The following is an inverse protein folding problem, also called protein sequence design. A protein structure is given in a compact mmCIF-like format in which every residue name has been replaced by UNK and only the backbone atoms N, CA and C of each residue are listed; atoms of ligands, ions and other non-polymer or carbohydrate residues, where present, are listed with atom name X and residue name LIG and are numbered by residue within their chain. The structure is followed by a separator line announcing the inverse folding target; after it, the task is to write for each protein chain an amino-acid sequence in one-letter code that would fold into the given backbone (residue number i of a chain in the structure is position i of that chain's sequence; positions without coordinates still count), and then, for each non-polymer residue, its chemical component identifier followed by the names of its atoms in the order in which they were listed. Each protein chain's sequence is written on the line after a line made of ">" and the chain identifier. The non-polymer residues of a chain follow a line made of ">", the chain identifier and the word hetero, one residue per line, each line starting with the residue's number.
data_IF_011229929297
#
_entry.id   IF_011229929297
#
_cell.length_a   1.000
_cell.length_b   1.000
_cell.length_c   1.000
_cell.angle_alpha   90.00
_cell.angle_beta   90.00
_cell.angle_gamma   90.00
#
_symmetry.space_group_name_H-M   'P 1'
#
loop_
_entity.id
_entity.type
_entity.pdbx_description
1 polymer ?
#
# COMPACT_ATOMS: atom_id res chain seq x y z
N UNK A 1 -19.35 13.38 -43.89
CA UNK A 1 -18.02 12.66 -43.71
C UNK A 1 -17.61 13.68 -42.35
N UNK A 2 -17.37 14.59 -42.04
CA UNK A 2 -16.63 15.03 -41.11
C UNK A 2 -16.92 14.69 -39.59
N UNK A 3 -18.44 15.00 -39.75
CA UNK A 3 -19.00 13.94 -38.41
C UNK A 3 -18.64 13.13 -38.02
N UNK A 4 -18.37 12.06 -38.67
CA UNK A 4 -18.21 10.68 -38.35
C UNK A 4 -16.94 10.72 -37.68
N UNK A 5 -16.00 11.51 -37.51
CA UNK A 5 -14.78 11.24 -36.84
C UNK A 5 -14.95 11.82 -35.02
N UNK A 6 -16.12 12.83 -35.12
CA UNK A 6 -16.29 13.05 -33.48
C UNK A 6 -16.61 11.81 -32.95
N UNK A 7 -17.73 10.90 -33.35
CA UNK A 7 -18.29 10.22 -32.93
C UNK A 7 -17.24 9.12 -32.13
N UNK A 8 -16.19 8.54 -33.07
CA UNK A 8 -15.20 8.06 -32.46
C UNK A 8 -14.15 8.21 -31.22
N UNK A 9 -14.22 9.54 -31.09
CA UNK A 9 -13.53 10.39 -29.74
C UNK A 9 -14.27 10.03 -28.75
N UNK A 10 -15.71 10.01 -28.73
CA UNK A 10 -16.78 10.12 -28.01
C UNK A 10 -16.43 8.45 -26.97
N UNK A 11 -16.18 7.27 -27.63
CA UNK A 11 -16.28 6.22 -27.31
C UNK A 11 -14.99 6.01 -26.77
N UNK A 12 -13.91 6.23 -27.24
CA UNK A 12 -12.36 6.08 -26.25
C UNK A 12 -12.23 6.14 -24.94
N UNK A 13 -12.97 7.62 -25.02
CA UNK A 13 -13.18 8.30 -23.49
C UNK A 13 -14.00 7.58 -22.66
N UNK A 14 -15.01 6.60 -22.62
CA UNK A 14 -15.51 5.71 -21.80
C UNK A 14 -14.61 5.03 -21.33
N UNK A 15 -13.51 3.91 -22.37
CA UNK A 15 -12.92 3.14 -22.01
C UNK A 15 -12.05 3.27 -20.59
N UNK A 16 -11.29 4.89 -21.05
CA UNK A 16 -10.66 5.40 -19.86
C UNK A 16 -10.75 5.44 -18.93
N UNK A 17 -12.42 6.31 -18.56
CA UNK A 17 -12.70 6.25 -16.90
C UNK A 17 -12.91 5.08 -16.94
N UNK A 18 -13.30 3.85 -17.42
CA UNK A 18 -13.61 2.71 -16.53
C UNK A 18 -12.46 2.19 -16.10
N UNK A 19 -10.96 2.06 -17.01
CA UNK A 19 -9.64 1.72 -16.36
C UNK A 19 -9.72 2.43 -14.93
N UNK A 20 -9.81 3.78 -14.52
CA UNK A 20 -9.42 4.67 -14.00
C UNK A 20 -9.47 4.18 -12.41
N UNK A 21 -10.47 3.87 -12.38
CA UNK A 21 -10.90 3.25 -11.23
C UNK A 21 -9.98 1.90 -10.21
N UNK A 22 -9.72 1.62 -10.79
CA UNK A 22 -8.65 -0.01 -10.50
C UNK A 22 -6.94 0.47 -10.71
N UNK A 23 -6.53 1.68 -11.14
CA UNK A 23 -5.09 2.06 -11.72
C UNK A 23 -4.51 1.93 -10.14
N UNK A 24 -3.38 1.37 -9.95
CA UNK A 24 -2.57 1.52 -8.88
C UNK A 24 -2.47 2.98 -8.33
N UNK A 25 -1.73 3.20 -7.36
CA UNK A 25 -1.43 4.43 -7.21
C UNK A 25 0.21 4.54 -6.58
N UNK A 26 1.05 5.41 -7.11
CA UNK A 26 2.59 5.51 -6.90
C UNK A 26 2.81 5.98 -5.36
N UNK A 27 3.76 5.52 -4.92
CA UNK A 27 4.17 5.72 -3.64
C UNK A 27 5.79 5.29 -3.42
N UNK A 28 6.01 5.06 -2.23
CA UNK A 28 7.39 5.45 -1.82
C UNK A 28 7.21 5.24 -0.82
N UNK A 29 8.46 3.47 -0.21
CA UNK A 29 8.61 3.38 1.37
C UNK A 29 9.80 4.31 1.68
N UNK A 30 9.21 4.88 2.67
CA UNK A 30 10.09 6.28 3.48
C UNK A 30 10.50 6.04 5.20
N UNK A 31 9.82 5.20 5.40
CA UNK A 31 10.66 4.62 6.84
C UNK A 31 10.26 3.30 7.07
N UNK A 32 10.75 2.64 8.51
CA UNK A 32 10.47 1.67 8.93
C UNK A 32 11.03 1.36 10.30
N UNK A 33 9.45 0.88 11.25
CA UNK A 33 9.81 0.08 12.22
C UNK A 33 9.12 -0.83 12.94
N UNK A 34 9.70 -1.45 13.94
CA UNK A 34 9.10 -2.58 14.57
C UNK A 34 8.17 -2.10 16.07
N UNK A 35 7.10 -3.02 15.80
CA UNK A 35 5.80 -2.38 16.23
C UNK A 35 5.60 -3.82 16.95
N UNK A 36 4.92 -3.47 18.28
CA UNK A 36 4.54 -4.69 18.40
C UNK A 36 3.02 -5.30 18.37
N UNK A 37 2.83 -6.17 18.07
CA UNK A 37 1.30 -6.81 17.22
C UNK A 37 0.69 -7.97 17.76
N UNK A 38 1.60 -8.48 18.98
CA UNK A 38 1.07 -9.35 19.13
C UNK A 38 2.08 -10.36 20.50
N UNK A 39 1.18 -11.56 20.92
CA UNK A 39 1.84 -12.27 22.39
C UNK A 39 2.00 -13.36 22.00
N UNK A 40 3.15 -14.02 22.17
CA UNK A 40 3.09 -15.52 22.04
C UNK A 40 3.25 -15.80 23.97
N UNK A 41 2.53 -16.88 24.12
CA UNK A 41 2.87 -17.62 25.49
C UNK A 41 3.78 -18.43 25.76
N UNK A 42 4.72 -18.20 26.63
CA UNK A 42 5.71 -19.48 26.40
C UNK A 42 5.39 -19.91 28.23
N UNK A 43 4.91 -20.86 28.45
CA UNK A 43 4.82 -21.30 29.53
C UNK A 43 3.34 -20.65 30.45
N UNK A 44 3.12 -20.94 31.50
CA UNK A 44 1.66 -20.10 32.85
C UNK A 44 1.91 -19.10 33.06
N UNK A 45 3.75 -18.78 32.93
CA UNK A 45 3.55 -17.21 33.50
C UNK A 45 4.45 -16.31 32.46
N UNK A 46 5.13 -16.62 31.55
CA UNK A 46 5.58 -15.40 30.99
C UNK A 46 4.97 -15.61 29.44
N UNK A 47 5.26 -14.65 28.41
CA UNK A 47 4.90 -14.44 27.23
C UNK A 47 5.78 -13.43 26.73
N UNK A 48 5.89 -13.53 25.57
CA UNK A 48 7.03 -12.73 24.79
C UNK A 48 6.20 -11.93 23.76
N UNK A 49 6.25 -10.54 23.49
CA UNK A 49 5.79 -9.73 22.53
C UNK A 49 6.44 -10.09 21.04
N UNK A 50 5.55 -10.46 20.31
CA UNK A 50 5.93 -10.61 18.89
C UNK A 50 5.76 -8.79 17.93
N UNK A 51 6.41 -8.84 17.26
CA UNK A 51 7.04 -7.90 16.20
C UNK A 51 6.44 -8.00 14.91
N UNK A 52 5.79 -6.80 15.00
CA UNK A 52 5.63 -6.66 13.32
C UNK A 52 6.10 -5.68 12.23
N UNK A 53 6.75 -5.44 10.96
CA UNK A 53 7.29 -4.41 10.65
C UNK A 53 6.52 -3.47 9.97
N UNK A 54 6.32 -2.33 10.54
CA UNK A 54 5.42 -1.01 9.95
C UNK A 54 5.75 -0.25 9.43
N UNK A 55 5.53 0.10 7.95
CA UNK A 55 6.36 0.82 7.04
C UNK A 55 5.94 2.17 6.89
N UNK A 56 5.71 3.62 6.47
CA UNK A 56 5.81 4.59 6.14
C UNK A 56 5.64 4.43 4.89
N UNK A 57 4.43 4.66 4.32
CA UNK A 57 4.52 4.81 2.52
C UNK A 57 3.78 6.66 2.07
N UNK A 58 4.82 6.84 1.19
CA UNK A 58 4.34 8.97 0.95
C UNK A 58 3.98 8.66 -0.32
N UNK A 59 2.70 9.35 -0.83
CA UNK A 59 2.46 9.32 -1.96
C UNK A 59 2.67 10.71 -2.45
N UNK A 60 2.09 11.90 -3.05
CA UNK A 60 2.44 13.17 -3.44
C UNK A 60 0.96 14.11 -2.27
N UNK A 61 -0.10 12.95 -1.89
CA UNK A 61 -0.54 13.94 -1.29
C UNK A 61 -1.17 13.58 0.33
N UNK A 62 -0.49 11.93 0.74
CA UNK A 62 -0.90 11.06 1.32
C UNK A 62 0.43 10.60 2.41
N UNK A 63 0.37 10.14 3.15
CA UNK A 63 1.15 9.46 4.06
C UNK A 63 0.20 7.80 4.92
N UNK A 64 0.86 6.95 3.61
CA UNK A 64 -0.17 6.14 4.79
C UNK A 64 0.90 5.13 5.93
N UNK A 65 0.32 4.70 7.30
CA UNK A 65 0.84 3.79 7.74
C UNK A 65 0.66 2.06 7.71
N UNK A 66 1.65 1.53 7.24
CA UNK A 66 1.36 0.01 7.41
C UNK A 66 1.93 -0.73 8.01
N UNK A 67 1.17 -2.20 8.30
CA UNK A 67 1.46 -2.73 8.99
C UNK A 67 1.45 -4.68 8.73
N UNK A 68 2.53 -5.37 9.24
CA UNK A 68 1.95 -6.64 8.71
C UNK A 68 0.79 -7.15 9.10
N UNK A 69 -0.06 -8.16 8.85
CA UNK A 69 -0.99 -8.62 8.90
C UNK A 69 -0.74 -9.59 10.44
N UNK A 70 0.51 -10.02 10.64
CA UNK A 70 0.60 -10.67 11.75
C UNK A 70 2.42 -11.24 11.78
N UNK A 71 2.81 -11.32 12.84
CA UNK A 71 3.80 -11.52 13.12
C UNK A 71 4.56 -12.31 12.25
N UNK A 72 5.79 -12.10 11.19
CA UNK A 72 6.64 -12.98 10.43
C UNK A 72 7.66 -12.73 9.97
N UNK A 73 8.65 -13.60 9.86
CA UNK A 73 9.82 -13.63 9.55
C UNK A 73 10.39 -13.25 8.43
N UNK A 74 9.70 -11.78 7.78
CA UNK A 74 9.90 -11.43 6.58
C UNK A 74 11.17 -10.43 6.37
N UNK A 75 12.01 -10.28 4.89
CA UNK A 75 12.82 -9.69 4.60
C UNK A 75 12.54 -8.43 4.57
N UNK A 76 12.75 -7.48 5.58
CA UNK A 76 13.11 -5.70 5.12
C UNK A 76 13.14 -5.34 4.12
N UNK A 77 12.15 -4.41 3.98
CA UNK A 77 11.71 -4.10 2.36
C UNK A 77 12.48 -2.32 2.51
N UNK A 78 13.22 -2.58 1.37
CA UNK A 78 14.65 -1.33 0.96
C UNK A 78 13.68 0.01 0.95
N UNK A 79 14.15 0.80 1.76
CA UNK A 79 13.93 2.60 2.25
C UNK A 79 13.98 3.25 0.78
N UNK A 80 13.34 4.10 0.77
CA UNK A 80 13.42 4.66 -0.62
C UNK A 80 12.87 4.01 -2.23
N UNK A 81 12.12 3.05 -1.52
CA UNK A 81 11.68 1.83 -2.93
C UNK A 81 10.79 2.87 -3.19
N UNK A 82 10.50 3.15 -4.68
CA UNK A 82 8.78 3.73 -4.92
C UNK A 82 8.63 1.93 -5.47
N UNK A 83 6.85 2.26 -5.27
CA UNK A 83 6.17 1.29 -5.42
C UNK A 83 4.52 1.59 -6.22
N UNK A 84 3.93 0.77 -7.01
CA UNK A 84 2.49 0.86 -7.41
C UNK A 84 1.51 -0.16 -6.21
N UNK A 85 0.83 0.50 -5.80
CA UNK A 85 -0.06 -0.55 -4.27
C UNK A 85 -1.63 0.21 -5.18
N UNK A 86 -2.29 -1.02 -4.60
CA UNK A 86 -3.73 -0.50 -4.66
C UNK A 86 -4.53 -1.07 -3.06
N UNK A 87 -5.67 -0.38 -2.65
CA UNK A 87 -6.05 -0.66 -1.62
C UNK A 87 -7.61 -0.80 -1.49
N UNK A 88 -7.44 -2.40 -0.65
CA UNK A 88 -8.63 -2.93 -0.80
C UNK A 88 -9.18 -2.93 0.96
N UNK A 89 -10.50 -2.30 0.93
CA UNK A 89 -10.67 -2.16 2.62
C UNK A 89 -9.72 -1.73 3.50
N UNK A 90 -9.29 -2.38 4.06
CA UNK A 90 -7.85 -1.65 4.84
C UNK A 90 -6.04 -2.00 4.54
N UNK A 91 -6.43 -2.81 3.44
CA UNK A 91 -5.27 -3.83 2.86
C UNK A 91 -4.52 -3.27 1.88
N UNK A 92 -3.26 -2.92 1.80
CA UNK A 92 -2.50 -2.25 0.63
C UNK A 92 -2.04 -3.54 0.15
N UNK A 93 -1.71 -3.48 -1.48
CA UNK A 93 -1.35 -4.49 -1.54
C UNK A 93 -0.39 -4.11 -2.94
N UNK A 94 0.92 -4.65 -2.92
CA UNK A 94 1.91 -4.31 -4.03
C UNK A 94 2.53 -5.57 -4.13
N UNK A 95 3.16 -5.36 -5.55
CA UNK A 95 4.07 -6.27 -5.90
C UNK A 95 5.95 -5.44 -5.96
N UNK A 96 6.77 -6.09 -5.14
CA UNK A 96 8.16 -5.64 -5.41
C UNK A 96 9.03 -7.14 -5.67
N UNK A 97 9.78 -6.94 -6.76
CA UNK A 97 10.77 -7.66 -7.12
C UNK A 97 10.00 -8.79 -7.84
N UNK A 98 8.62 -9.04 -8.25
CA UNK A 98 7.85 -10.34 -8.44
C UNK A 98 6.94 -10.90 -7.28
N UNK A 99 7.94 -10.20 -6.18
CA UNK A 99 6.80 -10.71 -4.94
C UNK A 99 6.03 -10.02 -4.44
N UNK A 100 4.18 -10.69 -4.14
CA UNK A 100 3.04 -9.56 -3.99
C UNK A 100 3.76 -9.25 -2.49
N UNK A 101 2.75 -8.37 -1.46
CA UNK A 101 2.73 -7.78 0.07
C UNK A 101 1.86 -7.85 -0.42
N UNK A 102 1.29 -7.87 0.98
CA UNK A 102 0.54 -7.42 1.93
C UNK A 102 -0.08 -6.69 2.94
N UNK A 103 -0.43 -5.35 3.04
CA UNK A 103 0.31 -5.15 4.37
C UNK A 103 -1.10 -4.92 5.40
N UNK A 104 -1.50 -4.36 6.15
CA UNK A 104 -2.70 -4.00 6.76
C UNK A 104 -2.40 -2.05 6.78
N UNK A 105 -3.47 -1.49 6.27
CA UNK A 105 -3.30 0.36 6.87
C UNK A 105 -3.95 1.03 7.75
N UNK A 106 -2.86 1.03 9.16
CA UNK A 106 -3.36 1.03 10.41
C UNK A 106 -3.38 2.50 10.49
N UNK A 107 -2.60 3.72 9.71
CA UNK A 107 -2.86 4.97 9.77
C UNK A 107 -2.87 5.61 8.40
N UNK A 108 -3.22 6.89 8.12
CA UNK A 108 -3.23 7.34 7.03
C UNK A 108 -3.53 9.03 7.18
N UNK A 109 -2.32 10.35 6.99
CA UNK A 109 -2.58 11.61 7.06
C UNK A 109 -2.10 12.46 5.61
N UNK A 110 -2.90 13.71 5.90
CA UNK A 110 -2.49 14.16 4.54
C UNK A 110 -1.00 15.03 4.51
N UNK A 111 -0.60 15.15 3.42
CA UNK A 111 0.84 15.66 3.64
C UNK A 111 0.06 17.17 3.17
N UNK A 112 0.75 18.04 4.15
CA UNK A 112 0.44 19.47 3.62
C UNK A 112 1.55 20.01 2.89
N UNK A 113 1.32 20.72 2.03
CA UNK A 113 2.45 21.22 1.26
C UNK A 113 3.06 22.55 1.86
N UNK A 114 4.04 22.81 1.66
CA UNK A 114 4.95 23.34 2.49
C UNK A 114 5.38 24.85 1.75
#
# INVERSE_FOLDING_TARGET
>A
MKSRLVALAGVVLCASLCSAADAPTAGTITAMQSVECGTKKEGKKSSTSLLCQQYAVRTSTTEYQIRQPKPSEQALLPLSTPIQFTIDKHKMKFKLNGKKYEFLVVGMSAIQPQ
#
